data_IF_857308019380
#
_entry.id   IF_857308019380
#
_cell.length_a   1.000
_cell.length_b   1.000
_cell.length_c   1.000
_cell.angle_alpha   90.00
_cell.angle_beta   90.00
_cell.angle_gamma   90.00
#
_symmetry.space_group_name_H-M   'P 1'
#
loop_
_entity.id
_entity.type
_entity.pdbx_description
1 polymer ?
#
# COMPACT_ATOMS: atom_id res chain seq x y z
N UNK A 1 17.11 -22.48 -2.17
CA UNK A 1 17.17 -23.12 -1.51
C UNK A 1 17.59 -21.75 0.16
N UNK A 2 16.37 -21.00 0.55
CA UNK A 2 16.40 -20.10 1.52
C UNK A 2 17.36 -20.77 2.58
N UNK A 3 18.46 -20.40 3.43
CA UNK A 3 18.87 -20.84 4.36
C UNK A 3 17.75 -19.91 5.51
N UNK A 4 17.12 -19.89 6.05
CA UNK A 4 16.45 -19.66 6.95
C UNK A 4 17.72 -19.56 8.07
N UNK A 5 18.28 -18.29 8.38
CA UNK A 5 19.41 -18.16 9.61
C UNK A 5 18.52 -17.71 10.80
N UNK A 6 18.48 -18.35 11.78
CA UNK A 6 17.72 -18.13 13.14
C UNK A 6 18.38 -16.61 12.98
N UNK A 7 17.68 -15.64 13.92
CA UNK A 7 17.49 -14.41 13.85
C UNK A 7 17.98 -13.38 12.37
N UNK A 8 17.45 -14.19 11.56
CA UNK A 8 17.99 -13.12 10.04
C UNK A 8 17.33 -11.64 10.82
N UNK A 9 18.00 -11.01 9.57
CA UNK A 9 17.36 -9.38 10.19
C UNK A 9 17.33 -9.28 8.71
N UNK A 10 16.01 -7.89 8.87
CA UNK A 10 15.44 -7.44 7.81
C UNK A 10 14.53 -6.12 7.82
N UNK A 11 14.23 -5.30 7.27
CA UNK A 11 13.75 -4.17 7.47
C UNK A 11 12.04 -4.61 7.61
N UNK A 12 11.12 -2.98 8.22
CA UNK A 12 10.05 -3.04 7.50
C UNK A 12 9.42 -3.52 6.91
N UNK A 13 9.60 -2.24 5.96
CA UNK A 13 9.17 -2.25 4.49
C UNK A 13 9.62 -0.49 3.76
N UNK A 14 9.47 0.39 4.44
CA UNK A 14 9.28 1.61 3.92
C UNK A 14 10.60 2.35 4.48
N UNK A 15 11.36 2.70 3.47
CA UNK A 15 12.76 3.63 3.50
C UNK A 15 12.07 4.94 3.82
N UNK A 16 13.47 5.71 4.82
CA UNK A 16 13.18 7.23 4.51
C UNK A 16 13.78 8.21 2.76
N UNK A 17 12.84 8.61 2.15
CA UNK A 17 12.62 9.56 1.18
C UNK A 17 13.47 10.49 1.13
N UNK A 18 14.56 10.35 0.45
CA UNK A 18 15.31 11.68 -0.16
C UNK A 18 14.08 12.95 -0.15
N UNK A 19 14.87 14.17 -0.87
CA UNK A 19 14.10 15.27 -1.25
C UNK A 19 13.78 14.76 -2.75
N UNK A 20 14.85 14.55 -3.01
CA UNK A 20 14.94 13.88 -4.93
C UNK A 20 13.54 12.97 -5.43
N UNK A 21 13.40 12.36 -4.04
CA UNK A 21 11.99 11.06 -4.57
C UNK A 21 10.82 11.62 -4.04
N UNK A 22 10.51 12.91 -2.84
CA UNK A 22 9.93 13.94 -2.72
C UNK A 22 9.09 14.60 -3.67
N UNK A 23 10.07 14.84 -4.38
CA UNK A 23 9.95 16.00 -5.86
C UNK A 23 9.20 15.26 -6.54
N UNK A 24 9.73 14.06 -7.09
CA UNK A 24 9.56 13.07 -7.98
C UNK A 24 8.06 12.47 -7.78
N UNK A 25 7.75 12.08 -6.56
CA UNK A 25 6.41 11.75 -6.46
C UNK A 25 5.60 12.97 -6.49
N UNK A 26 5.72 14.10 -6.02
CA UNK A 26 5.24 15.26 -6.24
C UNK A 26 4.54 15.66 -7.86
N UNK A 27 6.06 15.78 -8.21
CA UNK A 27 6.07 15.65 -10.02
C UNK A 27 4.93 14.72 -10.47
N UNK A 28 5.06 13.74 -10.61
CA UNK A 28 4.03 12.46 -11.12
C UNK A 28 2.51 12.47 -10.81
N UNK A 29 2.27 13.22 -9.23
CA UNK A 29 0.87 13.53 -8.98
C UNK A 29 0.15 14.71 -9.80
N UNK A 30 1.34 15.90 -9.91
CA UNK A 30 0.89 16.73 -10.44
C UNK A 30 0.82 17.28 -12.65
N UNK A 31 1.57 15.59 -12.87
CA UNK A 31 1.95 15.59 -14.22
C UNK A 31 2.82 16.42 -14.39
N UNK A 32 3.77 17.00 -13.80
CA UNK A 32 5.39 17.86 -14.00
C UNK A 32 6.35 16.67 -14.29
N UNK A 33 6.81 15.64 -14.07
CA UNK A 33 7.59 14.47 -14.30
C UNK A 33 6.72 13.49 -14.85
N UNK A 34 7.42 12.96 -15.60
CA UNK A 34 7.56 12.03 -16.75
C UNK A 34 7.42 10.57 -15.94
N UNK A 35 6.73 9.50 -17.07
CA UNK A 35 6.82 8.62 -16.40
C UNK A 35 8.47 7.82 -16.75
N UNK A 36 9.03 8.06 -17.06
CA UNK A 36 11.02 7.43 -17.47
C UNK A 36 11.50 8.12 -16.62
N UNK A 37 11.26 9.39 -16.12
CA UNK A 37 12.24 10.42 -15.29
C UNK A 37 11.67 9.86 -14.10
N UNK A 38 10.28 9.58 -13.73
CA UNK A 38 9.94 9.32 -12.29
C UNK A 38 10.65 7.63 -11.96
N UNK A 39 10.65 6.63 -12.79
CA UNK A 39 11.13 5.36 -12.79
C UNK A 39 12.65 5.75 -13.20
N UNK A 40 13.39 6.31 -13.12
CA UNK A 40 14.92 7.11 -13.19
C UNK A 40 15.07 6.88 -11.75
N UNK A 41 14.03 7.79 -10.88
CA UNK A 41 14.12 8.37 -10.01
C UNK A 41 14.08 7.74 -9.26
N UNK A 42 13.09 6.44 -8.92
CA UNK A 42 13.21 5.31 -8.18
C UNK A 42 14.23 4.35 -8.09
N UNK A 43 14.85 3.73 -9.01
CA UNK A 43 15.99 2.98 -9.82
C UNK A 43 17.20 3.09 -8.84
N UNK A 44 17.50 4.63 -9.17
CA UNK A 44 18.60 5.20 -8.06
C UNK A 44 18.57 5.48 -6.73
N UNK A 45 17.27 5.32 -6.56
CA UNK A 45 16.87 5.52 -4.67
C UNK A 45 16.64 4.08 -4.34
N UNK A 46 15.92 3.35 -4.93
CA UNK A 46 16.43 1.81 -4.66
C UNK A 46 17.50 1.10 -4.53
N UNK A 47 18.16 1.70 -5.21
CA UNK A 47 19.73 1.19 -5.48
C UNK A 47 20.23 1.51 -3.98
N UNK A 48 19.90 2.68 -3.93
CA UNK A 48 20.80 3.60 -3.09
C UNK A 48 20.25 2.29 -1.42
N UNK A 49 19.25 2.48 -1.63
CA UNK A 49 18.69 1.79 -0.06
C UNK A 49 18.86 0.00 -0.42
N UNK A 50 18.95 -0.34 -0.90
CA UNK A 50 19.64 -1.89 -0.97
C UNK A 50 21.08 -1.36 -0.76
N UNK A 51 21.74 -0.79 -1.28
CA UNK A 51 23.47 -1.20 -0.99
C UNK A 51 23.67 -0.68 0.72
N UNK A 52 22.64 0.60 0.97
CA UNK A 52 22.78 0.62 2.30
C UNK A 52 22.42 -0.42 3.46
N UNK A 53 21.22 -1.48 3.14
CA UNK A 53 20.95 -2.43 3.87
C UNK A 53 22.16 -3.33 3.75
N UNK A 54 22.44 -3.90 2.39
CA UNK A 54 23.44 -4.60 2.73
C UNK A 54 24.79 -4.33 2.74
N UNK A 55 25.56 -3.13 3.08
CA UNK A 55 26.23 -2.83 3.76
C UNK A 55 26.58 -2.61 5.61
N UNK A 56 25.28 -2.65 5.57
CA UNK A 56 24.42 -2.10 7.30
C UNK A 56 24.45 -4.19 7.68
N UNK A 57 24.84 -5.09 6.79
CA UNK A 57 24.64 -6.78 7.21
C UNK A 57 23.34 -6.97 7.09
N UNK A 58 22.25 -6.40 6.45
CA UNK A 58 20.88 -6.97 6.65
C UNK A 58 20.87 -8.32 5.34
N UNK A 59 20.45 -9.27 6.38
CA UNK A 59 20.24 -10.41 5.55
C UNK A 59 19.03 -10.71 4.74
N UNK A 60 18.14 -9.80 5.16
CA UNK A 60 16.99 -9.93 3.69
C UNK A 60 16.40 -8.52 3.35
N UNK A 61 16.85 -8.54 2.34
CA UNK A 61 16.77 -6.76 1.93
C UNK A 61 15.21 -6.90 1.47
N UNK A 62 14.40 -5.24 1.25
CA UNK A 62 13.79 -4.66 0.82
C UNK A 62 14.09 -3.52 0.11
N UNK A 63 12.55 -2.84 -0.88
CA UNK A 63 13.05 -1.89 -2.26
C UNK A 63 12.96 -0.64 -1.52
N UNK A 64 12.38 -0.54 0.06
CA UNK A 64 12.32 0.63 0.89
C UNK A 64 11.16 1.49 0.68
N UNK A 65 9.84 0.55 -0.64
CA UNK A 65 8.55 1.04 -1.25
C UNK A 65 8.70 2.52 -1.78
N UNK A 66 9.64 3.36 -2.25
CA UNK A 66 10.40 4.48 -2.67
C UNK A 66 9.47 4.71 -3.63
N UNK A 67 9.13 4.04 -4.64
CA UNK A 67 8.02 4.36 -5.68
C UNK A 67 6.92 4.70 -5.15
N UNK A 68 6.33 4.17 -4.33
CA UNK A 68 4.67 4.24 -3.99
C UNK A 68 4.51 5.44 -3.19
N UNK A 69 3.31 5.71 -3.62
CA UNK A 69 2.97 7.15 -2.59
C UNK A 69 2.61 6.71 -1.11
N UNK A 70 2.33 5.85 -0.91
CA UNK A 70 2.02 5.67 0.58
C UNK A 70 1.84 3.75 0.15
N UNK A 71 2.14 3.64 1.19
CA UNK A 71 1.95 1.77 1.72
C UNK A 71 0.74 0.75 0.97
N UNK A 72 -0.51 1.52 1.00
CA UNK A 72 -1.36 0.68 0.77
C UNK A 72 -2.04 1.62 -0.62
N UNK A 73 -2.34 2.88 -0.87
CA UNK A 73 -2.89 3.24 -1.66
C UNK A 73 -2.07 3.42 -3.13
N UNK A 74 -0.70 2.70 -3.58
CA UNK A 74 -0.35 2.78 -4.53
C UNK A 74 -1.18 1.64 -5.46
N UNK A 75 -2.24 0.66 -4.93
CA UNK A 75 -2.61 -0.31 -5.66
C UNK A 75 -3.64 0.44 -6.41
N UNK A 76 -4.43 1.49 -6.03
CA UNK A 76 -5.26 2.03 -7.16
C UNK A 76 -4.91 2.12 -8.35
N UNK A 77 -3.61 2.19 -8.67
CA UNK A 77 -3.34 2.85 -10.00
C UNK A 77 -3.38 1.54 -10.78
N UNK A 78 -3.30 0.14 -9.73
CA UNK A 78 -3.42 -1.21 -10.44
C UNK A 78 -4.32 -2.31 -10.58
N UNK A 79 -5.63 -1.87 -9.67
CA UNK A 79 -6.92 -2.46 -9.13
C UNK A 79 -8.17 -1.69 -9.94
N UNK A 80 -8.79 -2.12 -11.16
CA UNK A 80 -10.04 -2.02 -11.13
C UNK A 80 -11.05 -1.77 -9.78
N UNK A 81 -12.00 -0.76 -10.47
CA UNK A 81 -12.55 -0.63 -9.31
C UNK A 81 -12.61 -0.19 -7.94
N UNK A 82 -11.50 0.30 -8.38
CA UNK A 82 -10.86 1.49 -7.14
C UNK A 82 -10.95 2.59 -7.60
N UNK A 83 -10.49 3.71 -6.74
CA UNK A 83 -10.64 5.40 -6.78
C UNK A 83 -9.79 6.31 -5.63
N UNK A 84 -8.65 7.10 -5.92
CA UNK A 84 -8.43 7.59 -4.95
C UNK A 84 -9.01 8.64 -4.18
N UNK A 85 -9.28 9.00 -3.33
CA UNK A 85 -10.69 9.72 -2.56
C UNK A 85 -10.17 10.56 -1.58
N UNK A 86 -10.04 11.73 -1.07
CA UNK A 86 -9.73 12.86 0.24
C UNK A 86 -10.74 12.41 1.04
N UNK A 87 -10.66 12.63 2.01
CA UNK A 87 -11.43 12.80 3.28
C UNK A 87 -12.60 14.11 2.60
N UNK A 88 -12.19 14.22 2.39
CA UNK A 88 -13.14 16.22 1.19
C UNK A 88 -13.97 16.14 0.67
N UNK A 89 -13.72 14.80 -0.38
CA UNK A 89 -14.06 14.28 -1.28
C UNK A 89 -15.47 13.37 -0.66
N UNK A 90 -15.14 12.93 0.49
CA UNK A 90 -16.17 11.79 1.40
C UNK A 90 -17.37 12.37 2.03
N UNK A 91 -16.61 14.10 2.76
CA UNK A 91 -17.64 14.92 3.01
C UNK A 91 -19.39 14.66 2.76
N UNK A 92 -19.31 15.24 0.81
CA UNK A 92 -20.99 15.09 0.40
C UNK A 92 -21.45 13.89 0.57
N UNK A 93 -20.47 12.75 0.84
CA UNK A 93 -21.70 11.28 0.98
C UNK A 93 -22.07 10.92 2.13
N UNK A 94 -21.74 11.49 3.11
CA UNK A 94 -21.58 11.18 4.67
C UNK A 94 -22.95 11.58 4.87
N UNK A 95 -23.65 10.74 5.80
CA UNK A 95 -25.05 11.39 6.39
C UNK A 95 -24.70 11.94 7.28
N UNK A 96 -23.70 11.64 8.82
CA UNK A 96 -23.46 12.94 9.42
C UNK A 96 -22.57 13.63 9.26
N UNK A 97 -22.66 14.81 8.46
CA UNK A 97 -21.88 15.64 7.84
C UNK A 97 -21.33 16.31 9.42
N UNK A 98 -21.86 16.73 10.77
CA UNK A 98 -21.44 17.45 11.60
C UNK A 98 -20.30 16.47 12.30
N UNK A 99 -20.81 15.31 13.04
CA UNK A 99 -19.71 14.72 13.09
C UNK A 99 -18.35 13.87 12.09
N UNK A 100 -18.37 14.12 11.12
CA UNK A 100 -17.26 13.72 10.22
C UNK A 100 -16.51 15.22 10.11
N UNK A 101 -16.94 16.72 10.31
CA UNK A 101 -16.42 17.64 10.32
C UNK A 101 -15.64 17.68 11.63
N UNK A 102 -16.36 17.22 12.80
CA UNK A 102 -15.65 17.60 14.03
C UNK A 102 -14.31 16.20 13.65
N UNK A 103 -14.59 15.60 13.60
CA UNK A 103 -13.52 14.37 13.80
C UNK A 103 -12.34 14.96 12.35
N UNK A 104 -13.07 15.85 11.25
CA UNK A 104 -11.41 16.02 10.54
C UNK A 104 -10.65 17.41 10.99
N UNK A 105 -11.55 18.13 12.18
CA UNK A 105 -10.69 18.81 12.91
C UNK A 105 -9.94 18.77 13.58
N UNK A 106 -9.75 17.70 14.40
CA UNK A 106 -8.69 16.68 15.04
C UNK A 106 -7.77 16.12 14.27
N UNK A 107 -7.38 16.14 12.89
CA UNK A 107 -6.57 16.07 12.25
C UNK A 107 -5.69 16.90 12.03
N UNK A 108 -4.06 16.35 12.15
CA UNK A 108 -2.80 17.57 12.44
C UNK A 108 -2.44 17.93 11.02
N UNK A 109 -3.42 17.48 9.89
CA UNK A 109 -3.35 17.45 8.61
C UNK A 109 -4.35 17.87 8.06
N UNK A 110 -4.64 18.61 6.69
CA UNK A 110 -5.78 18.53 6.10
C UNK A 110 -6.80 17.44 5.37
N UNK A 111 -7.69 17.50 5.29
CA UNK A 111 -8.35 16.53 5.06
C UNK A 111 -8.29 16.56 3.35
N UNK A 112 -7.51 17.11 2.67
CA UNK A 112 -7.72 17.16 1.27
C UNK A 112 -6.12 16.12 0.83
N UNK A 113 -5.60 16.16 2.04
CA UNK A 113 -4.36 15.79 2.07
C UNK A 113 -3.88 14.08 2.11
N UNK A 114 -5.07 13.63 2.56
CA UNK A 114 -5.13 12.15 2.83
C UNK A 114 -5.80 12.04 2.02
N UNK A 115 -5.53 10.69 0.77
CA UNK A 115 -6.48 10.18 0.29
C UNK A 115 -5.89 8.36 0.49
N UNK A 116 -7.22 8.30 0.55
CA UNK A 116 -7.83 6.34 0.71
C UNK A 116 -8.21 6.15 -0.65
N UNK A 117 -7.49 5.19 -0.97
CA UNK A 117 -8.05 3.68 -2.35
C UNK A 117 -9.75 3.85 -1.71
N UNK A 118 -10.71 3.77 -2.57
CA UNK A 118 -11.92 3.56 -1.94
C UNK A 118 -12.80 2.92 -3.68
N UNK A 119 -13.46 1.55 -2.68
CA UNK A 119 -14.09 0.50 -4.23
C UNK A 119 -15.18 1.25 -4.52
N UNK A 120 -15.48 1.18 -5.82
CA UNK A 120 -16.51 2.16 -6.47
C UNK A 120 -17.63 1.29 -7.51
N UNK A 121 -16.32 0.16 -7.41
CA UNK A 121 -17.19 -1.38 -8.66
C UNK A 121 -15.98 -2.44 -7.93
N UNK A 122 -16.75 -3.02 -8.89
CA UNK A 122 -16.21 -4.19 -9.17
C UNK A 122 -14.32 -4.51 -9.30
N UNK A 123 -13.87 -5.08 -8.11
CA UNK A 123 -12.46 -4.91 -7.70
C UNK A 123 -11.84 -6.29 -8.80
N UNK A 124 -10.74 -5.81 -9.62
CA UNK A 124 -9.78 -7.23 -10.22
C UNK A 124 -8.61 -6.35 -10.71
N UNK A 125 -7.40 -7.07 -10.66
CA UNK A 125 -5.97 -6.83 -10.60
C UNK A 125 -5.80 -6.59 -11.95
N UNK A 126 -5.93 -5.58 -12.37
CA UNK A 126 -5.49 -4.92 -13.85
C UNK A 126 -4.07 -5.21 -14.09
N UNK A 127 -2.65 -5.47 -13.06
CA UNK A 127 -1.04 -5.49 -13.35
C UNK A 127 -0.85 -6.16 -12.08
N UNK A 128 0.18 -6.68 -12.11
CA UNK A 128 1.00 -7.16 -10.55
C UNK A 128 1.36 -6.21 -10.10
N UNK A 129 1.23 -5.92 -8.43
CA UNK A 129 1.29 -4.94 -7.49
C UNK A 129 2.81 -5.02 -7.08
N UNK A 130 3.67 -5.89 -7.08
CA UNK A 130 4.63 -5.51 -6.70
C UNK A 130 5.95 -6.06 -7.24
N UNK A 131 4.94 -6.64 -8.25
CA UNK A 131 6.29 -7.49 -9.21
C UNK A 131 7.27 -7.06 -9.73
N UNK A 132 7.23 -5.90 -10.45
CA UNK A 132 7.94 -4.72 -10.56
C UNK A 132 9.82 -4.03 -9.59
N UNK A 133 8.92 -4.21 -7.97
CA UNK A 133 9.78 -3.45 -7.01
C UNK A 133 10.66 -5.21 -6.58
N UNK A 134 10.31 -6.23 -7.08
CA UNK A 134 10.74 -7.61 -6.23
C UNK A 134 12.37 -7.47 -8.06
N UNK A 135 11.60 -7.43 -9.04
CA UNK A 135 12.79 -7.16 -10.46
C UNK A 135 13.88 -6.43 -9.96
N UNK A 136 13.12 -5.20 -9.81
CA UNK A 136 14.49 -3.82 -9.43
C UNK A 136 15.28 -4.31 -8.42
N UNK A 137 14.73 -4.50 -6.76
CA UNK A 137 15.95 -4.75 -6.35
C UNK A 137 16.45 -6.04 -6.56
N UNK A 138 16.20 -7.22 -7.12
CA UNK A 138 17.05 -8.28 -7.75
C UNK A 138 18.33 -7.57 -8.66
N UNK A 139 18.11 -6.98 -9.48
CA UNK A 139 18.60 -6.30 -10.16
C UNK A 139 19.88 -5.49 -9.76
N UNK A 140 20.01 -5.61 -7.98
CA UNK A 140 21.07 -4.81 -7.57
C UNK A 140 21.89 -5.55 -6.03
N UNK A 141 21.14 -6.66 -6.09
CA UNK A 141 21.59 -7.60 -5.02
C UNK A 141 21.19 -8.96 -5.38
N UNK A 142 22.13 -9.86 -5.04
CA UNK A 142 22.23 -11.73 -4.68
C UNK A 142 21.22 -12.19 -3.46
N UNK A 143 21.13 -11.18 -2.52
CA UNK A 143 20.81 -11.53 -1.23
C UNK A 143 19.19 -11.84 -1.57
N UNK A 144 18.62 -12.56 -0.36
CA UNK A 144 16.70 -12.81 -0.13
C UNK A 144 16.48 -11.60 -0.51
N UNK A 145 15.14 -11.18 -1.12
CA UNK A 145 14.39 -10.37 -0.91
C UNK A 145 13.03 -10.49 -0.30
N UNK A 146 12.79 -9.73 0.07
CA UNK A 146 11.26 -9.35 0.90
C UNK A 146 10.44 -8.56 0.37
N UNK A 147 9.01 -8.69 -0.35
CA UNK A 147 8.06 -8.14 -0.68
C UNK A 147 6.83 -8.01 -0.01
N UNK A 148 6.82 -6.08 0.43
CA UNK A 148 5.83 -5.80 1.37
C UNK A 148 4.50 -5.39 0.48
N UNK A 149 3.45 -5.75 1.23
CA UNK A 149 2.03 -5.87 0.73
C UNK A 149 0.98 -5.26 1.55
N UNK A 150 0.04 -4.35 1.57
CA UNK A 150 -1.17 -4.53 2.17
C UNK A 150 -1.75 -5.41 2.64
N UNK A 151 -1.87 -5.76 4.10
CA UNK A 151 -2.59 -7.26 4.33
C UNK A 151 -4.01 -7.22 4.02
N UNK A 152 -5.39 -8.32 3.89
CA UNK A 152 -6.59 -7.84 3.48
C UNK A 152 -7.66 -7.52 4.08
N UNK A 153 -7.49 -7.33 5.57
CA UNK A 153 -8.18 -6.19 6.72
C UNK A 153 -7.68 -5.29 6.51
N UNK A 154 -6.68 -4.76 6.21
CA UNK A 154 -6.43 -3.28 5.80
C UNK A 154 -7.12 -2.88 4.87
N UNK A 155 -7.02 -3.24 3.78
CA UNK A 155 -7.52 -3.38 2.15
C UNK A 155 -8.96 -3.33 2.28
N UNK A 156 -9.12 -4.31 2.84
CA UNK A 156 -10.96 -4.23 3.21
C UNK A 156 -11.35 -3.39 4.11
N UNK A 157 -10.91 -2.80 5.02
CA UNK A 157 -11.42 -1.63 5.94
C UNK A 157 -11.34 -0.36 5.57
N UNK A 158 -10.14 -0.35 4.82
CA UNK A 158 -9.87 1.33 3.93
C UNK A 158 -10.36 1.21 2.74
N UNK A 159 -10.60 0.41 1.73
CA UNK A 159 -11.22 0.43 0.78
C UNK A 159 -13.16 0.93 1.04
N UNK A 160 -13.40 0.42 1.56
CA UNK A 160 -15.29 0.13 2.04
C UNK A 160 -15.91 1.15 2.82
N UNK A 161 -16.63 2.11 1.49
CA UNK A 161 -17.09 3.48 2.19
C UNK A 161 -18.70 3.00 1.62
N UNK A 162 -19.50 2.93 2.80
CA UNK A 162 -21.21 2.01 2.29
C UNK A 162 -21.55 3.05 1.26
N UNK A 163 -21.44 3.73 0.94
CA UNK A 163 -22.02 4.56 0.10
C UNK A 163 -21.69 4.93 -1.62
N UNK A 164 -20.26 4.35 -1.22
CA UNK A 164 -20.20 3.77 -2.49
C UNK A 164 -19.34 2.82 -3.25
N UNK A 165 -19.52 1.83 -2.26
CA UNK A 165 -18.83 0.11 -1.90
C UNK A 165 -20.32 -0.56 -2.46
N UNK A 166 -21.42 -0.15 -1.73
CA UNK A 166 -22.32 -0.99 -1.33
C UNK A 166 -23.00 -0.49 -2.92
N UNK A 167 -23.87 -2.12 -4.18
CA UNK A 167 -24.23 -1.58 -5.19
C UNK A 167 -24.32 -2.79 -5.40
N UNK A 168 -24.38 -3.59 -6.88
CA UNK A 168 -24.42 -4.08 -7.53
C UNK A 168 -23.37 -4.78 -7.70
N UNK A 169 -22.33 -4.78 -7.16
CA UNK A 169 -21.20 -5.91 -7.15
C UNK A 169 -20.69 -6.04 -5.54
N UNK A 170 -21.03 -5.62 -4.91
CA UNK A 170 -21.30 -6.00 -3.46
C UNK A 170 -22.36 -5.56 -2.86
N UNK A 171 -22.80 -6.56 -2.36
CA UNK A 171 -23.97 -6.35 -0.94
C UNK A 171 -23.19 -5.90 0.05
N UNK A 172 -22.05 -6.03 0.94
CA UNK A 172 -21.86 -5.74 2.44
C UNK A 172 -20.19 -5.96 2.13
N UNK A 173 -19.54 -5.52 3.03
CA UNK A 173 -17.93 -5.23 3.16
C UNK A 173 -17.32 -6.86 3.06
N UNK A 174 -18.14 -7.86 3.82
CA UNK A 174 -17.63 -9.18 3.61
C UNK A 174 -17.28 -9.72 2.43
N UNK A 175 -18.44 -9.45 1.27
CA UNK A 175 -18.62 -9.65 -0.20
C UNK A 175 -17.34 -8.86 -0.69
N UNK A 176 -17.35 -7.99 -0.80
CA UNK A 176 -15.76 -7.41 -1.48
C UNK A 176 -14.05 -7.78 -0.54
N UNK A 177 -14.57 -8.26 0.70
CA UNK A 177 -13.16 -8.85 1.06
C UNK A 177 -13.15 -10.00 -0.09
N UNK A 178 -13.89 -10.79 0.29
CA UNK A 178 -13.54 -12.04 -0.69
C UNK A 178 -12.62 -11.88 -2.16
N UNK A 179 -13.33 -10.74 -3.32
CA UNK A 179 -12.32 -10.22 -3.88
C UNK A 179 -11.10 -10.06 -3.81
N UNK A 180 -10.53 -9.02 -2.50
CA UNK A 180 -9.26 -8.77 -1.79
C UNK A 180 -8.84 -9.75 -1.48
N UNK A 181 -8.92 -10.77 -1.27
CA UNK A 181 -8.39 -11.78 -0.87
C UNK A 181 -7.67 -12.72 -2.05
N UNK A 182 -8.83 -12.50 -3.09
CA UNK A 182 -8.61 -13.00 -4.53
C UNK A 182 -7.70 -12.72 -5.23
N UNK A 183 -7.73 -10.99 -5.17
CA UNK A 183 -6.57 -10.11 -5.71
C UNK A 183 -5.12 -10.25 -5.41
N UNK A 184 -4.95 -10.74 -3.77
CA UNK A 184 -4.15 -10.85 -3.02
C UNK A 184 -3.16 -12.23 -3.36
N UNK A 185 -4.38 -13.09 -3.66
CA UNK A 185 -3.78 -14.65 -3.83
C UNK A 185 -2.94 -14.53 -5.23
N UNK A 186 -3.62 -14.03 -5.86
CA UNK A 186 -3.02 -13.73 -7.62
C UNK A 186 -1.70 -13.02 -7.29
N UNK A 187 -1.89 -12.32 -6.61
CA UNK A 187 -0.10 -11.30 -6.79
C UNK A 187 1.06 -12.40 -5.76
N UNK A 188 0.55 -12.97 -4.85
CA UNK A 188 1.58 -13.86 -4.32
C UNK A 188 1.74 -15.57 -5.41
N UNK A 189 0.71 -15.78 -6.12
CA UNK A 189 1.18 -17.17 -7.08
C UNK A 189 2.36 -15.92 -8.31
N UNK A 190 1.88 -14.59 -8.48
CA UNK A 190 2.86 -14.48 -9.14
C UNK A 190 4.34 -13.79 -8.61
N UNK A 191 4.51 -13.21 -7.34
CA UNK A 191 5.76 -13.51 -6.45
C UNK A 191 6.36 -15.04 -6.49
N UNK A 192 5.79 -16.05 -6.18
CA UNK A 192 5.86 -17.43 -6.06
C UNK A 192 6.35 -17.36 -7.21
N UNK A 193 6.06 -17.63 -8.13
CA UNK A 193 6.59 -17.83 -9.59
C UNK A 193 8.06 -16.83 -10.42
N UNK A 194 7.51 -15.82 -9.75
CA UNK A 194 8.99 -15.20 -9.97
C UNK A 194 10.05 -15.70 -8.61
N UNK A 195 10.03 -15.89 -7.68
CA UNK A 195 10.91 -16.97 -6.52
C UNK A 195 11.04 -15.95 -5.43
N UNK A 196 9.80 -14.66 -5.63
CA UNK A 196 10.00 -14.28 -4.09
C UNK A 196 10.85 -14.50 -2.95
N UNK A 197 11.66 -14.31 -1.86
CA UNK A 197 11.91 -15.17 -0.83
C UNK A 197 11.21 -15.15 0.45
N UNK A 198 10.38 -13.93 0.12
CA UNK A 198 9.51 -13.65 1.48
C UNK A 198 8.22 -12.43 1.04
N UNK A 199 7.41 -13.14 1.43
CA UNK A 199 6.15 -11.66 1.26
C UNK A 199 5.48 -11.80 2.88
N UNK A 200 5.87 -10.11 3.12
CA UNK A 200 5.06 -9.83 4.09
C UNK A 200 3.86 -9.19 3.67
N UNK A 201 2.66 -9.35 4.79
CA UNK A 201 1.51 -8.63 5.05
C UNK A 201 1.36 -7.92 6.03
N UNK A 202 1.10 -6.19 5.62
CA UNK A 202 1.14 -5.54 6.77
C UNK A 202 -0.21 -5.20 6.80
N UNK A 203 -0.62 -5.53 8.37
CA UNK A 203 -1.56 -5.24 8.83
C UNK A 203 -1.73 -4.18 9.93
N UNK A 204 -1.37 -3.07 10.17
CA UNK A 204 -1.04 -2.25 11.15
C UNK A 204 -2.34 -2.01 12.03
N UNK A 205 -3.87 -2.48 11.60
CA UNK A 205 -4.88 -1.79 12.26
C UNK A 205 -5.47 -3.76 12.78
N UNK A 206 -4.86 -4.26 12.62
CA UNK A 206 -5.59 -6.07 13.08
C UNK A 206 -5.68 -5.62 14.75
N UNK A 207 -4.96 -4.90 15.01
CA UNK A 207 -5.08 -4.43 16.68
C UNK A 207 -6.20 -3.96 17.42
N UNK A 208 -7.30 -3.80 16.43
CA UNK A 208 -8.28 -2.95 16.81
C UNK A 208 -9.49 -4.00 16.92
N UNK A 209 -9.04 -5.26 16.71
CA UNK A 209 -10.06 -6.44 16.40
C UNK A 209 -9.58 -6.99 17.90
N UNK A 210 -8.29 -7.06 18.46
CA UNK A 210 -8.11 -7.47 19.85
C UNK A 210 -8.15 -6.80 21.22
N UNK A 211 -8.29 -5.37 20.79
CA UNK A 211 -7.91 -4.98 21.59
C UNK A 211 -9.35 -3.54 22.26
N UNK A 212 -10.09 -3.57 21.20
CA UNK A 212 -11.76 -2.72 21.55
C UNK A 212 -12.36 -3.22 21.55
N UNK A 213 -12.86 -3.57 22.67
CA UNK A 213 -14.22 -4.29 23.07
C UNK A 213 -15.75 -3.54 22.55
N UNK A 214 -15.51 -1.90 21.95
CA UNK A 214 -16.21 -2.07 20.61
C UNK A 214 -15.74 -1.12 19.62
N UNK A 215 -16.03 -2.90 18.53
CA UNK A 215 -15.93 -2.57 17.15
C UNK A 215 -16.87 -1.03 16.33
N UNK A 216 -17.05 0.01 17.20
CA UNK A 216 -17.33 1.12 16.57
C UNK A 216 -16.68 2.50 16.85
N UNK A 217 -15.70 2.19 17.56
CA UNK A 217 -14.59 3.67 17.00
C UNK A 217 -13.90 3.29 16.11
N UNK A 218 -13.79 4.00 15.25
CA UNK A 218 -13.32 4.34 13.79
C UNK A 218 -11.20 5.48 14.30
N UNK A 219 -10.59 4.50 14.73
CA UNK A 219 -9.44 4.92 14.55
C UNK A 219 -8.80 5.15 13.51
N UNK A 220 -8.53 6.90 12.68
CA UNK A 220 -8.06 6.73 11.83
C UNK A 220 -6.70 6.66 12.11
N UNK A 221 -5.53 6.06 11.50
CA UNK A 221 -4.17 6.27 11.40
C UNK A 221 -3.79 7.53 9.85
#
# INVERSE_FOLDING_TARGET
>A
MTTNLPFSVTQVGSWPRSEAMLEALRGRRTGRCTRDEFEAVVRRETERCVRAQVEAGVDVVVSGELGRDNFYSFLTDKVDGTKLMSLADMLDTVDDKAAFEEMLTTLDVPASAIRNPTCVGKLSRREPLALGELDLVRSFTDRPVKVTLPGPYLLTRSMWVSDFSRGQDYADKPDMAGDVVALLREELADLEKAGADFVQFDEPVLTEIVHSGDCKRRTFM
#
